data_IF_884621655750
#
_entry.id   IF_884621655750
#
_cell.length_a   1.000
_cell.length_b   1.000
_cell.length_c   1.000
_cell.angle_alpha   90.00
_cell.angle_beta   90.00
_cell.angle_gamma   90.00
#
_symmetry.space_group_name_H-M   'P 1'
#
loop_
_entity.id
_entity.type
_entity.pdbx_description
1 polymer ?
#
# COMPACT_ATOMS: atom_id res chain seq x y z
N UNK A 1 14.24 -13.19 -2.18
CA UNK A 1 12.71 -13.81 -2.53
C UNK A 1 12.05 -13.29 -0.59
N UNK A 2 11.71 -12.41 -0.57
CA UNK A 2 10.92 -11.82 0.93
C UNK A 2 10.15 -12.61 1.51
N UNK A 3 9.59 -12.90 0.51
CA UNK A 3 7.81 -14.09 1.15
C UNK A 3 8.57 -15.28 1.25
N UNK A 4 8.91 -16.30 0.65
CA UNK A 4 9.25 -17.11 0.65
C UNK A 4 10.23 -17.71 1.96
N UNK A 5 11.16 -16.91 2.23
CA UNK A 5 11.98 -16.68 3.26
C UNK A 5 11.25 -16.61 4.79
N UNK A 6 10.38 -15.50 4.87
CA UNK A 6 9.41 -15.84 5.98
C UNK A 6 8.32 -16.80 6.21
N UNK A 7 8.09 -17.31 5.42
CA UNK A 7 7.36 -18.65 5.05
C UNK A 7 8.37 -19.74 5.79
N UNK A 8 9.30 -19.90 5.78
CA UNK A 8 10.00 -20.90 5.72
C UNK A 8 10.63 -20.98 7.43
N UNK A 9 10.19 -19.58 7.63
CA UNK A 9 11.18 -19.49 9.25
C UNK A 9 9.89 -19.14 10.17
N UNK A 10 8.81 -19.65 9.52
CA UNK A 10 7.23 -19.57 10.43
C UNK A 10 7.54 -20.83 11.23
N UNK A 11 6.90 -20.91 12.72
CA UNK A 11 7.10 -22.05 13.53
C UNK A 11 5.98 -23.23 12.49
N UNK A 12 6.23 -24.75 13.40
CA UNK A 12 5.59 -25.59 12.94
C UNK A 12 4.06 -25.70 13.64
N UNK A 13 2.64 -25.78 12.84
CA UNK A 13 1.71 -25.42 13.08
C UNK A 13 1.12 -23.51 12.79
N UNK A 14 1.63 -22.65 13.13
CA UNK A 14 1.74 -21.20 12.57
C UNK A 14 0.62 -21.21 11.68
N UNK A 15 0.44 -21.89 10.70
CA UNK A 15 -0.60 -22.02 9.75
C UNK A 15 -1.22 -23.36 9.32
N UNK A 16 -2.33 -23.83 10.11
CA UNK A 16 -3.04 -24.97 10.06
C UNK A 16 -4.21 -25.20 8.60
N UNK A 17 -4.40 -24.08 8.10
CA UNK A 17 -5.37 -23.85 7.00
C UNK A 17 -5.21 -22.70 5.93
N UNK A 18 -5.20 -22.61 5.34
CA UNK A 18 -5.76 -21.49 3.75
C UNK A 18 -6.19 -20.21 4.18
N UNK A 19 -7.32 -19.88 5.18
CA UNK A 19 -7.40 -18.53 5.64
C UNK A 19 -6.47 -17.93 6.61
N UNK A 20 -5.61 -18.89 7.62
CA UNK A 20 -4.87 -18.53 8.16
C UNK A 20 -3.29 -17.76 7.44
N UNK A 21 -3.00 -18.91 6.51
CA UNK A 21 -2.26 -18.12 6.14
C UNK A 21 -2.19 -16.96 4.84
N UNK A 22 -3.66 -16.69 4.34
CA UNK A 22 -3.67 -16.01 3.79
C UNK A 22 -3.91 -14.31 4.61
N UNK A 23 -4.77 -14.49 5.89
CA UNK A 23 -4.92 -13.45 6.87
C UNK A 23 -2.95 -13.04 7.37
N UNK A 24 -2.00 -13.58 7.78
CA UNK A 24 -0.98 -13.54 7.95
C UNK A 24 0.20 -13.12 6.88
N UNK A 25 -0.50 -13.65 5.73
CA UNK A 25 0.63 -13.08 4.26
C UNK A 25 -0.09 -11.98 4.45
N UNK A 26 -1.41 -11.06 3.95
CA UNK A 26 -2.25 -10.27 3.55
C UNK A 26 -1.54 -9.01 4.81
N UNK A 27 -1.23 -9.78 6.46
CA UNK A 27 -1.35 -8.36 7.06
C UNK A 27 0.77 -8.29 7.06
N UNK A 28 1.29 -9.46 6.39
CA UNK A 28 2.61 -8.91 6.64
C UNK A 28 3.34 -8.28 5.29
N UNK A 29 2.83 -8.39 4.50
CA UNK A 29 2.80 -7.91 2.85
C UNK A 29 2.02 -7.19 2.34
N UNK A 30 1.12 -7.07 2.44
CA UNK A 30 0.09 -5.78 2.11
C UNK A 30 0.73 -4.22 2.11
N UNK A 31 1.46 -3.63 1.51
CA UNK A 31 1.81 -2.22 1.57
C UNK A 31 0.89 -1.89 3.16
N UNK A 32 1.31 -1.46 4.08
CA UNK A 32 0.65 -0.62 4.97
C UNK A 32 0.33 0.98 4.84
N UNK A 33 0.88 0.80 3.39
CA UNK A 33 0.52 2.64 3.14
C UNK A 33 -1.07 2.41 3.52
N UNK A 34 -1.41 3.67 4.52
CA UNK A 34 -3.15 3.85 4.75
C UNK A 34 -3.10 4.16 3.52
N UNK A 35 -4.11 3.37 2.44
CA UNK A 35 -5.20 3.99 1.65
C UNK A 35 -5.70 5.26 2.80
N UNK A 36 -6.46 5.52 3.81
CA UNK A 36 -6.58 6.55 4.43
C UNK A 36 -5.71 7.69 4.48
N UNK A 37 -4.63 7.44 4.66
CA UNK A 37 -3.04 8.49 4.27
C UNK A 37 -3.26 8.82 3.58
N UNK A 38 -2.93 8.27 1.79
CA UNK A 38 -3.26 8.28 0.67
C UNK A 38 -4.11 9.19 0.23
N UNK A 39 -5.34 8.50 0.60
CA UNK A 39 -7.04 9.54 0.75
C UNK A 39 -7.12 10.74 0.90
N UNK A 40 -6.62 11.17 2.31
CA UNK A 40 -6.34 12.21 2.83
C UNK A 40 -5.04 13.34 2.06
N UNK A 41 -3.96 12.64 2.03
CA UNK A 41 -3.03 13.17 0.64
C UNK A 41 -3.74 13.75 -0.46
N UNK A 42 -4.79 13.33 -1.11
CA UNK A 42 -5.56 13.59 -2.43
C UNK A 42 -6.64 13.90 -1.98
N UNK A 43 -6.99 14.24 -0.73
CA UNK A 43 -8.06 15.37 -0.72
C UNK A 43 -7.81 16.61 -0.38
N UNK A 44 -6.50 16.90 0.16
CA UNK A 44 -5.93 18.33 0.38
C UNK A 44 -5.22 18.56 -1.07
N UNK A 45 -4.84 17.78 -2.19
CA UNK A 45 -4.13 18.61 -2.90
C UNK A 45 -5.01 19.46 -3.60
N UNK A 46 -4.40 20.85 -3.76
CA UNK A 46 -4.69 22.23 -3.98
C UNK A 46 -3.98 22.22 -5.01
N UNK A 47 -3.98 22.96 -5.96
CA UNK A 47 -3.30 23.37 -7.44
C UNK A 47 -3.01 25.21 -7.03
N UNK A 48 -1.40 25.05 -6.74
CA UNK A 48 -0.91 26.61 -6.29
C UNK A 48 -1.16 27.51 -7.77
N UNK A 49 -1.73 29.01 -7.28
CA UNK A 49 -2.17 29.58 -8.34
C UNK A 49 -1.09 30.02 -9.42
N UNK A 50 0.71 29.60 -8.68
CA UNK A 50 1.68 29.84 -9.93
C UNK A 50 2.01 28.24 -10.39
N UNK A 51 1.58 27.33 -10.07
CA UNK A 51 1.88 25.91 -10.92
C UNK A 51 1.22 25.76 -11.95
N UNK A 52 2.05 24.79 -13.28
CA UNK A 52 1.08 24.46 -14.20
C UNK A 52 0.45 23.61 -13.99
N UNK A 53 -0.94 23.60 -14.60
CA UNK A 53 -1.85 22.69 -15.05
C UNK A 53 -1.39 21.22 -14.79
N UNK A 54 -0.27 21.06 -15.86
CA UNK A 54 0.07 19.56 -16.48
C UNK A 54 1.30 19.14 -14.85
N UNK A 55 1.79 20.14 -14.12
CA UNK A 55 2.49 19.55 -13.12
C UNK A 55 1.84 19.13 -11.98
N UNK A 56 0.80 20.10 -11.75
CA UNK A 56 -0.83 19.62 -11.01
C UNK A 56 -1.44 18.32 -11.05
N UNK A 57 -1.73 17.90 -12.29
CA UNK A 57 -2.36 16.85 -12.60
C UNK A 57 -0.84 15.18 -12.92
N UNK A 58 0.49 15.40 -12.60
CA UNK A 58 1.48 14.77 -12.85
C UNK A 58 1.28 13.95 -11.45
N UNK A 59 1.35 15.48 -10.07
CA UNK A 59 1.00 15.33 -9.03
C UNK A 59 0.56 14.43 -8.45
N UNK A 60 -0.99 15.01 -8.89
CA UNK A 60 -2.51 13.98 -8.48
C UNK A 60 -2.30 12.75 -9.04
N UNK A 61 -2.15 12.42 -10.22
CA UNK A 61 -1.69 10.64 -10.90
C UNK A 61 -0.22 9.92 -9.82
N UNK A 62 0.46 10.43 -9.57
CA UNK A 62 1.58 9.76 -8.75
C UNK A 62 0.59 9.76 -7.69
N UNK A 63 -0.41 10.46 -6.78
CA UNK A 63 -0.66 9.36 -5.89
C UNK A 63 -2.26 8.63 -6.20
N UNK A 64 -2.83 8.56 -6.53
CA UNK A 64 -3.69 8.01 -7.42
C UNK A 64 -3.28 6.91 -7.91
N UNK A 65 -2.27 6.49 -8.02
CA UNK A 65 -1.07 5.18 -9.27
C UNK A 65 -0.75 4.68 -7.23
N UNK A 66 -0.65 5.41 -6.47
CA UNK A 66 -0.31 4.21 -5.20
C UNK A 66 -1.11 4.06 -4.29
N UNK A 67 -2.40 3.86 -4.79
CA UNK A 67 -3.40 3.51 -4.68
C UNK A 67 -3.50 2.08 -5.01
N UNK A 68 -3.47 1.25 -3.86
CA UNK A 68 -3.01 -0.88 -4.55
C UNK A 68 -4.82 -1.17 -4.83
#
# INVERSE_FOLDING_TARGET
DNAADWFYHLPAGAITDWNTMRTQFESRFKPAEDVHALLAQISQIKKDPSEPMREFVARFNRLINKIP
#
